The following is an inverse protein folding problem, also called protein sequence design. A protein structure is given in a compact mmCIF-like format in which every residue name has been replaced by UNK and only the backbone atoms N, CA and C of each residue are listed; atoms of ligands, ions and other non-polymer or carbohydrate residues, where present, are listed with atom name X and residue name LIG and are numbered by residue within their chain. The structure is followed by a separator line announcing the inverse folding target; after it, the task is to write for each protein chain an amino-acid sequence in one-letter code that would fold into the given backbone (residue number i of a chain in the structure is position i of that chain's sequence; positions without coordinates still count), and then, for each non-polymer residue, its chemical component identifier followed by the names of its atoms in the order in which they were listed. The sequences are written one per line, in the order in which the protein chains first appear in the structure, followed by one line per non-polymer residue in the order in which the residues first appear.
data_IF_595500759222
#
_entry.id   IF_595500759222
#
_cell.length_a   1.000
_cell.length_b   1.000
_cell.length_c   1.000
_cell.angle_alpha   90.00
_cell.angle_beta   90.00
_cell.angle_gamma   90.00
#
_symmetry.space_group_name_H-M   'P 1'
#
loop_
_entity.id
_entity.type
_entity.pdbx_description
1 polymer ?
#
# COMPACT_ATOMS: atom_id res chain seq x y z
N UNK A 1 -62.84 -52.76 -15.20
CA UNK A 1 -63.15 -51.56 -15.60
C UNK A 1 -62.27 -50.65 -14.61
N UNK A 2 -61.52 -49.62 -15.20
CA UNK A 2 -60.86 -48.37 -14.73
C UNK A 2 -60.33 -47.95 -13.18
N UNK A 3 -59.36 -47.80 -12.89
CA UNK A 3 -58.58 -46.67 -13.28
C UNK A 3 -56.96 -46.74 -13.03
N UNK A 4 -55.85 -46.19 -13.02
CA UNK A 4 -55.63 -44.83 -13.08
C UNK A 4 -53.95 -44.99 -13.79
N UNK A 5 -53.89 -43.82 -14.91
CA UNK A 5 -53.37 -42.25 -14.42
C UNK A 5 -51.67 -42.12 -14.31
N UNK A 6 -51.15 -41.52 -15.13
CA UNK A 6 -49.69 -41.98 -15.27
C UNK A 6 -49.15 -40.06 -15.82
N UNK A 7 -48.72 -39.43 -14.93
CA UNK A 7 -47.78 -38.07 -15.25
C UNK A 7 -46.78 -38.19 -15.90
N UNK A 8 -47.12 -37.13 -16.63
CA UNK A 8 -45.61 -36.31 -17.44
C UNK A 8 -44.88 -36.01 -16.59
N UNK A 9 -43.24 -35.80 -17.33
CA UNK A 9 -42.40 -35.06 -16.91
C UNK A 9 -41.31 -35.74 -18.32
N UNK A 10 -41.65 -34.51 -19.18
CA UNK A 10 -40.70 -34.97 -20.75
C UNK A 10 -39.20 -33.80 -20.04
N UNK A 11 -38.15 -34.67 -20.61
CA UNK A 11 -36.88 -34.35 -20.76
C UNK A 11 -36.72 -34.60 -22.31
N UNK A 12 -35.97 -33.40 -22.41
CA UNK A 12 -35.53 -33.44 -23.98
C UNK A 12 -34.25 -31.79 -23.50
N UNK A 13 -32.89 -31.88 -24.08
CA UNK A 13 -32.28 -32.48 -25.07
C UNK A 13 -31.12 -32.00 -25.02
N UNK A 14 -30.17 -33.12 -25.94
CA UNK A 14 -28.55 -33.17 -25.95
C UNK A 14 -28.49 -32.78 -27.27
N UNK A 15 -26.95 -31.75 -26.99
CA UNK A 15 -26.20 -31.49 -27.34
C UNK A 15 -26.08 -31.93 -29.29
N UNK A 16 -25.77 -31.53 -30.55
CA UNK A 16 -24.44 -31.28 -31.16
C UNK A 16 -24.88 -30.38 -32.46
N UNK A 17 -23.83 -29.40 -33.04
CA UNK A 17 -23.08 -28.92 -33.69
C UNK A 17 -23.64 -28.13 -35.56
N UNK A 18 -23.38 -27.24 -36.17
CA UNK A 18 -21.85 -26.79 -36.00
C UNK A 18 -21.04 -25.29 -36.24
N UNK A 19 -19.63 -25.19 -36.17
CA UNK A 19 -19.00 -24.24 -35.91
C UNK A 19 -19.45 -22.55 -37.65
N UNK A 20 -19.06 -21.55 -37.05
CA UNK A 20 -18.70 -20.64 -38.06
C UNK A 20 -17.92 -19.56 -37.51
N UNK A 21 -16.76 -19.34 -37.54
CA UNK A 21 -15.77 -18.22 -37.47
C UNK A 21 -16.42 -16.32 -37.51
N UNK A 22 -15.79 -15.56 -36.61
CA UNK A 22 -15.64 -14.32 -36.74
C UNK A 22 -15.11 -14.02 -35.50
N UNK A 23 -13.62 -13.47 -35.84
CA UNK A 23 -12.90 -13.12 -34.82
C UNK A 23 -12.88 -11.42 -34.69
N UNK A 24 -13.15 -10.87 -33.64
CA UNK A 24 -12.82 -9.34 -33.27
C UNK A 24 -11.93 -9.29 -32.46
N UNK A 25 -10.76 -9.47 -32.02
CA UNK A 25 -9.68 -9.28 -31.35
C UNK A 25 -9.25 -8.16 -31.46
N UNK A 26 -9.72 -6.80 -30.78
CA UNK A 26 -8.86 -6.04 -29.97
C UNK A 26 -8.11 -5.52 -28.96
N UNK A 27 -7.12 -5.70 -29.98
CA UNK A 27 -5.97 -5.86 -28.66
C UNK A 27 -6.23 -4.01 -27.77
N UNK A 28 -5.65 -3.94 -26.69
CA UNK A 28 -5.41 -2.95 -25.65
C UNK A 28 -4.66 -1.89 -26.23
N UNK A 29 -4.72 -1.12 -26.76
CA UNK A 29 -3.77 0.13 -27.02
C UNK A 29 -2.91 0.83 -26.13
N UNK A 30 -1.98 0.08 -25.93
CA UNK A 30 -0.76 0.31 -25.13
C UNK A 30 -0.20 1.68 -24.92
N UNK A 31 -1.02 2.80 -24.72
CA UNK A 31 -0.45 4.22 -24.57
C UNK A 31 0.86 3.84 -23.90
N UNK A 32 1.57 3.96 -24.60
CA UNK A 32 3.12 4.20 -23.84
C UNK A 32 3.04 5.83 -23.58
N UNK A 33 3.48 6.11 -21.80
CA UNK A 33 3.30 7.46 -21.43
C UNK A 33 4.35 8.28 -22.28
N UNK A 34 3.97 9.70 -22.50
CA UNK A 34 4.93 10.88 -23.38
C UNK A 34 5.87 10.93 -22.43
N UNK A 35 7.06 10.89 -22.79
CA UNK A 35 8.84 11.54 -22.10
C UNK A 35 8.28 12.53 -21.21
N UNK A 36 7.15 13.66 -22.12
CA UNK A 36 6.94 14.85 -21.21
C UNK A 36 6.07 15.12 -19.73
N UNK A 37 4.94 13.65 -19.90
CA UNK A 37 4.36 13.48 -18.61
C UNK A 37 4.88 13.05 -17.28
N UNK A 38 5.93 11.80 -17.88
CA UNK A 38 6.83 10.83 -16.59
C UNK A 38 7.98 11.66 -15.59
N UNK A 39 8.37 13.34 -16.59
CA UNK A 39 8.77 14.23 -16.42
C UNK A 39 7.70 14.93 -14.87
N UNK A 40 6.98 15.27 -15.16
CA UNK A 40 5.80 16.36 -14.94
C UNK A 40 5.16 15.30 -13.79
N UNK A 41 5.25 14.09 -14.02
CA UNK A 41 4.75 13.27 -12.64
C UNK A 41 5.90 13.00 -11.66
N UNK A 42 6.71 12.28 -11.87
CA UNK A 42 8.30 12.83 -11.32
C UNK A 42 8.42 13.95 -10.24
N UNK A 43 8.24 15.35 -10.54
CA UNK A 43 8.07 16.58 -10.17
C UNK A 43 7.12 16.70 -8.89
N UNK A 44 6.12 16.27 -9.23
CA UNK A 44 4.95 16.64 -8.78
C UNK A 44 4.59 15.10 -7.36
N UNK A 45 5.39 14.11 -7.91
CA UNK A 45 5.80 13.00 -6.60
C UNK A 45 6.53 13.64 -5.67
N UNK A 46 7.52 13.93 -5.88
CA UNK A 46 8.69 14.71 -5.34
C UNK A 46 8.30 15.53 -4.10
N UNK A 47 7.75 16.67 -4.50
CA UNK A 47 7.00 17.64 -4.12
C UNK A 47 5.58 16.96 -3.15
N UNK A 48 4.84 15.75 -3.41
CA UNK A 48 4.05 14.76 -2.42
C UNK A 48 5.00 14.41 -1.69
N UNK A 49 6.06 13.80 -2.14
CA UNK A 49 6.77 13.30 -0.93
C UNK A 49 7.32 13.65 -0.17
N UNK A 50 7.61 14.93 -0.25
CA UNK A 50 8.60 15.51 0.63
C UNK A 50 7.04 16.21 2.03
N UNK A 51 6.29 16.34 1.10
CA UNK A 51 5.34 16.99 2.16
C UNK A 51 4.08 15.97 3.13
N UNK A 52 4.04 14.43 2.32
CA UNK A 52 3.91 13.24 3.24
C UNK A 52 4.90 13.29 4.56
N UNK A 53 6.38 13.33 3.74
CA UNK A 53 7.53 13.10 4.87
C UNK A 53 7.36 14.28 5.98
N UNK A 54 7.24 15.63 5.91
CA UNK A 54 6.79 16.25 7.26
C UNK A 54 5.84 16.18 7.77
N UNK A 55 4.09 15.55 7.37
CA UNK A 55 3.29 15.16 8.08
C UNK A 55 3.58 14.04 8.83
N UNK A 56 3.73 12.68 7.95
CA UNK A 56 4.83 11.70 9.03
C UNK A 56 5.48 11.61 9.94
N UNK A 57 6.48 12.97 9.61
CA UNK A 57 7.61 13.14 11.29
C UNK A 57 6.46 13.74 12.55
N UNK A 58 5.44 14.79 11.99
CA UNK A 58 4.92 15.21 13.16
C UNK A 58 3.87 13.94 13.50
N UNK A 59 3.03 13.02 13.13
CA UNK A 59 2.56 12.45 13.67
C UNK A 59 3.70 10.97 14.64
N UNK A 60 4.75 11.09 14.27
CA UNK A 60 5.72 10.28 14.76
C UNK A 60 6.14 10.91 15.76
N UNK A 61 6.50 12.02 15.87
CA UNK A 61 6.57 13.03 17.07
C UNK A 61 5.34 13.55 18.18
N UNK A 62 3.62 13.25 17.64
CA UNK A 62 2.79 13.04 18.70
C UNK A 62 2.74 11.80 19.32
N UNK A 63 2.70 10.87 18.76
CA UNK A 63 2.74 9.60 19.39
C UNK A 63 3.87 9.25 20.13
N UNK A 64 5.36 9.42 19.80
CA UNK A 64 6.08 9.27 20.95
C UNK A 64 6.14 10.15 22.15
N UNK A 65 5.60 11.54 21.48
CA UNK A 65 5.32 12.46 23.13
C UNK A 65 4.13 12.36 23.77
N UNK A 66 3.04 11.59 23.17
CA UNK A 66 1.82 11.73 23.87
C UNK A 66 2.13 11.36 25.43
N UNK A 67 1.02 12.13 25.81
CA UNK A 67 0.58 11.80 27.51
C UNK A 67 -0.28 10.83 27.86
N UNK A 68 -0.85 10.18 26.85
CA UNK A 68 -1.94 9.19 27.37
C UNK A 68 -1.94 8.36 26.08
N UNK A 69 -2.39 6.73 26.54
CA UNK A 69 -2.38 5.63 25.52
C UNK A 69 -3.66 6.19 24.43
N UNK A 70 -4.58 6.78 25.24
CA UNK A 70 -5.80 7.09 24.07
C UNK A 70 -5.11 8.64 22.66
N UNK A 71 -4.13 9.12 23.20
CA UNK A 71 -3.88 10.13 22.54
C UNK A 71 -2.89 9.72 21.33
N UNK A 72 -2.11 9.00 22.12
CA UNK A 72 -1.55 7.96 20.88
C UNK A 72 -2.34 7.30 19.75
N UNK A 73 -2.83 6.36 20.68
CA UNK A 73 -3.69 5.77 19.73
C UNK A 73 -4.36 6.16 18.61
N UNK A 74 -4.91 7.77 18.99
CA UNK A 74 -5.69 8.69 18.06
C UNK A 74 -5.10 9.07 16.96
N UNK A 75 -3.22 9.57 17.19
CA UNK A 75 -2.54 9.99 16.38
C UNK A 75 -1.83 8.65 15.79
N UNK A 76 -1.62 7.49 16.02
CA UNK A 76 -1.59 6.74 15.02
C UNK A 76 -3.04 5.82 14.20
N UNK A 77 -4.09 6.22 14.15
CA UNK A 77 -5.54 5.93 13.63
C UNK A 77 -5.36 7.32 12.22
N UNK A 78 -5.00 8.63 12.88
CA UNK A 78 -4.95 9.15 11.98
C UNK A 78 -3.72 9.10 10.92
N UNK A 79 -2.71 8.37 11.11
CA UNK A 79 -1.59 8.06 10.58
C UNK A 79 -1.32 7.63 9.66
N UNK A 80 -2.26 6.23 9.79
CA UNK A 80 -2.70 5.05 9.21
C UNK A 80 -3.42 5.43 7.92
N UNK A 81 -4.14 6.85 7.93
CA UNK A 81 -5.04 7.40 6.28
C UNK A 81 -4.04 7.60 5.44
N UNK A 82 -2.72 8.11 5.78
CA UNK A 82 -1.78 8.48 4.78
C UNK A 82 -1.52 7.62 4.11
N UNK A 83 -1.61 5.92 4.73
CA UNK A 83 -1.03 5.07 3.83
C UNK A 83 -1.89 4.00 3.20
N UNK A 84 -1.76 3.52 1.85
CA UNK A 84 -2.72 2.52 1.16
C UNK A 84 -3.13 1.61 1.81
N UNK A 85 -2.08 0.94 2.74
CA UNK A 85 -2.50 0.32 3.90
C UNK A 85 -1.44 -0.19 5.14
N UNK A 86 -2.33 -0.66 5.97
CA UNK A 86 -1.61 -0.49 7.47
C UNK A 86 -0.67 -1.71 7.01
N UNK A 87 -0.51 -2.41 6.66
CA UNK A 87 0.38 -3.16 5.93
C UNK A 87 1.54 -3.36 4.99
N UNK A 88 1.42 -1.40 5.01
CA UNK A 88 2.49 -1.01 4.18
C UNK A 88 4.41 -1.46 4.94
N UNK A 89 4.99 -1.80 3.99
CA UNK A 89 6.12 -2.04 4.75
C UNK A 89 7.28 -0.96 4.92
N UNK A 90 7.86 -1.30 6.33
CA UNK A 90 8.46 -0.34 6.69
C UNK A 90 10.22 -0.99 7.02
N UNK A 91 10.80 0.07 6.13
CA UNK A 91 12.93 -0.59 6.13
C UNK A 91 13.17 0.46 7.00
N UNK A 92 13.99 0.11 8.02
CA UNK A 92 14.79 0.71 8.96
C UNK A 92 16.28 0.49 8.31
N UNK A 93 16.96 1.51 7.86
CA UNK A 93 18.41 1.40 7.03
C UNK A 93 19.58 1.44 8.66
N UNK A 94 20.01 0.15 8.69
CA UNK A 94 21.02 0.41 9.79
C UNK A 94 22.35 0.65 9.63
N UNK A 95 22.63 0.41 8.21
CA UNK A 95 24.09 0.45 7.70
C UNK A 95 24.12 1.26 6.32
N UNK A 96 24.67 2.43 5.92
CA UNK A 96 25.05 2.36 4.61
C UNK A 96 26.61 2.55 4.57
N UNK A 97 26.92 1.56 3.75
CA UNK A 97 28.62 1.34 3.27
C UNK A 97 28.39 1.74 1.51
N UNK A 98 29.06 2.98 1.34
CA UNK A 98 28.69 2.89 -0.25
C UNK A 98 27.71 2.63 -0.88
N UNK A 99 27.61 1.52 -1.68
CA UNK A 99 26.28 1.84 -2.71
C UNK A 99 25.22 0.56 -2.28
N UNK A 100 25.80 0.13 -0.59
CA UNK A 100 24.64 -1.33 -0.46
C UNK A 100 24.58 -0.42 1.16
N UNK A 101 22.75 -0.59 0.96
CA UNK A 101 22.75 -0.43 2.28
C UNK A 101 22.23 -1.85 2.76
N UNK A 102 21.95 -1.88 4.31
CA UNK A 102 21.64 -2.66 4.81
C UNK A 102 20.77 -2.48 5.98
N UNK A 103 19.58 -3.40 5.45
CA UNK A 103 18.15 -3.06 6.35
C UNK A 103 17.85 -4.05 7.48
N UNK A 104 17.06 -3.58 8.38
CA UNK A 104 16.66 -4.55 9.53
C UNK A 104 15.80 -5.48 9.17
N UNK A 105 14.85 -6.24 10.02
CA UNK A 105 14.15 -7.42 9.69
C UNK A 105 12.49 -5.92 8.81
N UNK A 106 12.07 -6.21 8.09
CA UNK A 106 11.04 -5.41 7.33
C UNK A 106 9.76 -5.58 8.64
N UNK A 107 9.35 -4.72 8.69
CA UNK A 107 8.11 -4.45 9.65
C UNK A 107 6.53 -3.67 8.85
N UNK A 108 5.22 -4.02 9.29
CA UNK A 108 4.76 -2.89 9.15
C UNK A 108 4.28 -1.63 9.48
N UNK A 109 3.36 -0.66 9.09
CA UNK A 109 3.91 0.53 9.17
C UNK A 109 3.28 0.96 11.00
N UNK A 110 1.57 -0.02 10.99
CA UNK A 110 1.15 -0.17 11.88
C UNK A 110 1.81 -0.66 13.20
N UNK A 111 2.70 -1.81 12.82
CA UNK A 111 3.33 -2.24 14.06
C UNK A 111 4.41 -0.93 14.60
N UNK A 112 5.34 -0.33 13.80
CA UNK A 112 6.22 0.47 13.67
C UNK A 112 5.65 1.96 14.43
N UNK A 113 4.72 1.96 14.31
CA UNK A 113 3.89 3.31 14.52
C UNK A 113 3.10 2.90 16.26
N UNK A 114 3.17 1.69 16.45
CA UNK A 114 3.05 1.09 17.64
C UNK A 114 4.39 0.91 18.82
N UNK A 115 5.04 0.50 17.82
CA UNK A 115 6.71 0.40 18.45
C UNK A 115 7.45 2.08 19.16
N UNK A 116 6.61 3.14 18.08
CA UNK A 116 6.88 4.54 19.03
C UNK A 116 6.33 4.77 19.96
N UNK A 117 4.81 4.45 20.33
CA UNK A 117 4.60 4.64 21.28
C UNK A 117 4.89 3.73 22.76
N UNK A 118 5.49 2.92 22.47
CA UNK A 118 6.00 2.09 23.61
C UNK A 118 7.28 2.47 23.95
N UNK A 119 8.01 2.83 23.38
CA UNK A 119 9.38 3.43 23.06
C UNK A 119 9.67 4.91 23.98
N UNK A 120 8.53 5.79 23.21
CA UNK A 120 8.29 7.04 23.73
C UNK A 120 9.27 7.74 23.26
N UNK A 121 9.72 7.43 22.13
CA UNK A 121 11.25 8.13 21.52
C UNK A 121 10.60 8.26 19.67
N UNK A 122 11.06 8.93 19.10
CA UNK A 122 11.23 9.29 17.55
C UNK A 122 12.92 8.56 17.58
N UNK A 123 13.33 7.70 17.38
CA UNK A 123 14.28 6.84 16.83
C UNK A 123 14.98 7.10 15.34
N UNK A 124 14.01 6.99 14.68
CA UNK A 124 14.42 6.78 13.00
C UNK A 124 13.88 8.38 12.13
N UNK A 125 14.59 8.46 11.63
CA UNK A 125 14.39 9.71 10.47
C UNK A 125 13.81 8.84 9.03
N UNK A 126 12.92 9.71 8.28
CA UNK A 126 12.44 9.67 7.24
C UNK A 126 13.36 9.67 5.99
N UNK A 127 13.57 8.47 5.58
CA UNK A 127 14.74 8.65 4.16
C UNK A 127 13.83 8.75 3.24
N UNK A 128 12.88 8.09 2.94
CA UNK A 128 12.24 7.97 1.44
C UNK A 128 10.74 7.45 1.71
N UNK A 129 10.15 7.95 0.75
CA UNK A 129 8.41 7.67 0.75
C UNK A 129 8.09 6.97 -0.74
N UNK A 130 7.58 5.83 -0.56
CA UNK A 130 7.30 5.31 -1.91
C UNK A 130 5.66 5.81 -2.23
N UNK A 131 4.58 6.39 -3.02
CA UNK A 131 3.66 6.54 -3.40
C UNK A 131 2.93 5.78 -4.53
N UNK A 132 1.26 5.06 -4.53
CA UNK A 132 0.80 4.69 -5.10
C UNK A 132 0.21 5.32 -6.03
N UNK A 133 -0.10 5.21 -6.96
CA UNK A 133 -1.24 6.33 -8.12
C UNK A 133 -2.05 7.03 -7.50
N UNK A 134 -2.85 6.71 -6.53
CA UNK A 134 -3.40 7.95 -6.03
C UNK A 134 -2.72 8.41 -4.56
N UNK A 135 -1.36 8.52 -4.80
CA UNK A 135 -0.86 9.37 -3.82
C UNK A 135 -0.35 8.78 -2.10
N UNK A 136 -0.84 7.86 -2.24
CA UNK A 136 -0.89 7.39 -0.44
C UNK A 136 0.20 6.72 -0.74
N UNK A 137 0.57 6.46 0.65
CA UNK A 137 2.04 5.93 0.77
C UNK A 137 2.05 4.59 0.84
N UNK A 138 3.07 3.95 0.22
CA UNK A 138 2.68 2.18 0.19
C UNK A 138 4.08 1.69 0.58
N UNK A 139 5.07 2.31 1.04
CA UNK A 139 6.35 2.01 1.85
C UNK A 139 6.96 3.13 2.52
N UNK A 140 7.78 2.90 3.52
CA UNK A 140 8.39 3.71 4.06
C UNK A 140 10.10 3.55 4.47
N UNK A 141 11.09 4.07 4.00
CA UNK A 141 12.27 3.29 4.32
C UNK A 141 12.36 4.66 5.29
N UNK A 142 13.37 4.67 6.41
CA UNK A 142 14.26 4.86 7.65
C UNK A 142 15.35 4.73 7.62
N UNK A 143 16.10 5.89 7.83
CA UNK A 143 17.21 5.69 8.66
C UNK A 143 17.11 5.32 9.88
N UNK A 144 18.39 4.71 10.18
CA UNK A 144 17.94 4.69 12.26
C UNK A 144 19.29 5.86 12.36
N UNK A 145 18.54 6.84 13.56
CA UNK A 145 18.94 7.90 13.83
C UNK A 145 20.16 6.97 15.11
N UNK A 146 21.68 7.66 14.69
CA UNK A 146 22.71 6.96 15.42
C UNK A 146 22.86 8.11 16.19
N UNK A 147 21.99 8.52 17.48
CA UNK A 147 22.17 9.54 18.17
C UNK A 147 22.85 9.22 19.27
N UNK A 148 24.02 9.16 19.50
CA UNK A 148 25.34 8.78 19.70
C UNK A 148 24.88 10.46 21.26
N UNK A 149 24.27 9.95 22.77
CA UNK A 149 24.12 10.56 23.29
C UNK A 149 25.33 10.75 24.30
#
# INVERSE_FOLDING_TARGET
MFFSGCKSHKKMAAITLPNAQQQNASAPKETKPSATEAEEQGKFNAMKEETYKGRLLQYFDAIANASTVVSANSSIDEALTLFASPQAPVLIVISNEGAQKDYDRPTSIKAYLNYLKDQKKNINAIEHLKLDEFGKIMEVELQKNNQIK
#
